data_IF_478107901027
#
_entry.id   IF_478107901027
#
_cell.length_a   1.000
_cell.length_b   1.000
_cell.length_c   1.000
_cell.angle_alpha   90.00
_cell.angle_beta   90.00
_cell.angle_gamma   90.00
#
_symmetry.space_group_name_H-M   'P 1'
#
loop_
_entity.id
_entity.type
_entity.pdbx_description
1 polymer ?
#
# COMPACT_ATOMS: atom_id res chain seq x y z
N UNK A 1 -11.21 -6.74 -21.53
CA UNK A 1 -10.23 -5.99 -21.42
C UNK A 1 -8.44 -6.36 -21.56
N UNK A 2 -7.85 -6.65 -22.13
CA UNK A 2 -6.94 -7.78 -22.27
C UNK A 2 -5.78 -7.17 -21.00
N UNK A 3 -5.87 -8.21 -20.21
CA UNK A 3 -4.57 -8.00 -18.98
C UNK A 3 -3.03 -8.00 -19.51
N UNK A 4 -2.67 -6.60 -19.54
CA UNK A 4 -1.21 -6.50 -19.82
C UNK A 4 -0.75 -6.72 -18.40
N UNK A 5 -0.07 -8.04 -18.24
CA UNK A 5 0.84 -7.88 -17.36
C UNK A 5 1.81 -7.49 -17.25
N UNK A 6 1.62 -6.02 -16.91
CA UNK A 6 2.70 -4.79 -16.74
C UNK A 6 3.23 -5.14 -15.34
N UNK A 7 4.48 -5.69 -15.46
CA UNK A 7 5.58 -5.52 -14.67
C UNK A 7 5.70 -3.88 -13.92
N UNK A 8 5.38 -3.19 -14.50
CA UNK A 8 4.71 -1.39 -13.76
C UNK A 8 3.77 -1.97 -13.06
N UNK A 9 3.16 -2.25 -12.86
CA UNK A 9 1.80 -2.33 -11.76
C UNK A 9 2.28 -2.24 -10.45
N UNK A 10 3.54 -2.92 -10.40
CA UNK A 10 3.77 -2.16 -8.70
C UNK A 10 4.50 -1.34 -8.48
N UNK A 11 5.32 -0.38 -9.55
CA UNK A 11 6.05 0.85 -9.05
C UNK A 11 5.09 1.74 -9.03
N UNK A 12 4.98 2.60 -8.49
CA UNK A 12 4.18 3.71 -7.56
C UNK A 12 4.78 4.73 -7.25
N UNK A 13 4.40 5.88 -7.48
CA UNK A 13 4.78 7.62 -7.16
C UNK A 13 4.25 7.92 -5.75
N UNK A 14 5.38 8.41 -5.00
CA UNK A 14 4.58 9.15 -3.88
C UNK A 14 3.57 9.97 -4.13
N UNK A 15 2.65 10.57 -3.44
CA UNK A 15 2.23 11.75 -3.70
C UNK A 15 1.76 12.07 -2.26
N UNK A 16 1.80 13.40 -2.31
CA UNK A 16 2.11 14.21 -0.92
C UNK A 16 0.22 14.39 -0.58
N UNK A 17 0.39 14.03 1.04
CA UNK A 17 -1.10 14.49 1.66
C UNK A 17 -0.80 15.77 2.85
N UNK A 18 -1.44 16.13 2.45
CA UNK A 18 -1.22 17.34 3.26
C UNK A 18 -0.11 18.12 3.03
N UNK A 19 0.63 18.58 4.74
CA UNK A 19 2.03 19.35 4.24
C UNK A 19 2.84 18.77 4.58
N UNK A 20 3.28 17.42 5.52
CA UNK A 20 4.50 16.74 5.59
C UNK A 20 4.12 15.48 5.19
N UNK A 21 2.97 14.70 5.21
CA UNK A 21 2.70 12.95 4.70
C UNK A 21 2.97 12.89 3.26
N UNK A 22 3.39 11.53 2.92
CA UNK A 22 3.36 10.77 1.87
C UNK A 22 2.55 9.89 1.71
N UNK A 23 1.79 9.43 0.61
CA UNK A 23 1.05 8.27 0.60
C UNK A 23 1.15 7.33 -1.15
N UNK A 24 1.52 6.24 -0.86
CA UNK A 24 1.64 5.00 -1.92
C UNK A 24 -0.05 4.46 -2.07
N UNK A 25 -0.31 4.69 -3.42
CA UNK A 25 -1.52 3.86 -3.66
C UNK A 25 -1.05 2.39 -3.76
N UNK A 26 -2.12 1.60 -3.13
CA UNK A 26 -1.80 0.02 -3.45
C UNK A 26 -2.69 -0.55 -4.37
N UNK A 27 -2.21 -1.47 -5.09
CA UNK A 27 -3.33 -2.09 -5.72
C UNK A 27 -4.10 -2.45 -5.97
N UNK A 28 -5.42 -2.36 -5.91
CA UNK A 28 -6.41 -3.42 -5.20
C UNK A 28 -6.66 -4.42 -5.16
N UNK A 29 -6.11 -5.17 -5.97
CA UNK A 29 -5.98 -7.04 -6.14
C UNK A 29 -5.46 -6.85 -4.95
N UNK A 30 -3.72 -6.37 -4.28
CA UNK A 30 -2.88 -6.88 -3.48
C UNK A 30 -4.21 -6.14 -2.03
N UNK A 31 -4.71 -4.97 -1.78
CA UNK A 31 -5.34 -4.72 -0.54
C UNK A 31 -6.77 -5.98 -0.80
N UNK A 32 -7.61 -6.17 -2.14
CA UNK A 32 -8.37 -7.65 -1.42
C UNK A 32 -7.90 -8.86 -1.13
N UNK A 33 -6.62 -9.34 -1.63
CA UNK A 33 -5.91 -10.34 -1.33
C UNK A 33 -5.59 -10.49 0.06
N UNK A 34 -5.24 -9.36 0.80
CA UNK A 34 -5.29 -9.09 1.96
C UNK A 34 -6.33 -9.20 2.90
N UNK A 35 -7.87 -8.69 2.06
CA UNK A 35 -8.66 -8.51 2.88
C UNK A 35 -8.65 -6.71 3.44
N UNK A 36 -7.94 -6.25 3.14
CA UNK A 36 -8.14 -4.92 3.61
C UNK A 36 -8.91 -4.25 3.47
N UNK A 37 -9.61 -3.25 4.08
CA UNK A 37 -10.75 -1.93 3.82
C UNK A 37 -10.35 -1.29 4.34
N UNK A 38 -11.25 0.07 3.24
CA UNK A 38 -11.54 1.28 3.92
C UNK A 38 -11.10 1.56 5.51
N UNK A 39 -10.61 2.71 5.66
CA UNK A 39 -10.87 3.28 6.81
C UNK A 39 -10.22 2.23 7.85
N UNK A 40 -10.02 1.31 8.01
CA UNK A 40 -8.40 0.51 9.07
C UNK A 40 -7.46 0.86 9.03
N UNK A 41 -7.67 0.47 10.24
CA UNK A 41 -5.92 0.76 10.64
C UNK A 41 -4.57 -0.29 10.49
N UNK A 42 -3.89 0.49 10.21
CA UNK A 42 -2.30 -0.62 9.96
C UNK A 42 -1.38 -0.09 10.67
N UNK A 43 0.02 -0.89 10.55
CA UNK A 43 1.41 -0.70 10.88
C UNK A 43 2.11 -0.62 10.19
N UNK A 44 2.82 0.33 10.17
CA UNK A 44 3.97 0.82 9.23
C UNK A 44 5.14 0.79 10.06
N UNK A 45 6.26 0.14 9.45
CA UNK A 45 7.47 -0.58 10.53
C UNK A 45 8.40 -0.22 9.31
N UNK A 46 9.43 0.55 9.51
CA UNK A 46 10.81 0.68 8.78
C UNK A 46 11.78 -0.52 8.55
N UNK A 47 12.05 -0.80 7.57
CA UNK A 47 12.87 -1.55 7.44
C UNK A 47 14.56 -1.49 6.66
N UNK A 48 15.79 -1.92 6.41
CA UNK A 48 16.50 -1.75 5.72
C UNK A 48 15.95 -1.22 4.11
N UNK A 49 16.38 -0.30 3.69
CA UNK A 49 15.68 -0.26 1.94
C UNK A 49 14.32 -0.12 1.98
N UNK A 50 13.44 0.10 3.00
CA UNK A 50 11.95 0.75 2.88
C UNK A 50 10.99 0.50 3.94
N UNK A 51 9.38 -0.17 3.78
CA UNK A 51 8.85 0.15 4.95
C UNK A 51 7.89 -1.24 4.38
N UNK A 52 7.79 -1.96 5.57
CA UNK A 52 6.62 -2.86 6.03
C UNK A 52 5.61 -2.40 6.59
N UNK A 53 4.15 -2.88 5.44
CA UNK A 53 3.11 -2.36 6.26
C UNK A 53 2.23 -3.49 6.58
N UNK A 54 1.89 -3.73 7.37
CA UNK A 54 0.82 -4.65 8.03
C UNK A 54 -0.37 -4.13 8.52
N UNK A 55 -1.26 -5.51 8.93
CA UNK A 55 -2.71 -5.15 9.80
C UNK A 55 -2.58 -5.22 11.17
N UNK A 56 -3.18 -3.96 11.45
CA UNK A 56 -3.20 -3.71 12.77
C UNK A 56 -4.41 -4.86 13.77
N UNK A 57 -3.35 -5.99 13.82
CA UNK A 57 -3.98 -6.87 14.87
C UNK A 57 -3.98 -6.80 16.49
N UNK A 58 -4.62 -5.70 17.05
CA UNK A 58 -4.63 -6.00 18.45
C UNK A 58 -4.99 -7.17 18.88
N UNK A 59 -3.69 -8.16 19.51
CA UNK A 59 -3.36 -9.14 20.55
C UNK A 59 -4.74 -9.32 21.10
#
# INVERSE_FOLDING_TARGET
MSRRKTKESNIRKLVRLGKTSLAVTLPIEMAVSLGWREKQKVVVKRIKGGLIIRDYRSK
#
